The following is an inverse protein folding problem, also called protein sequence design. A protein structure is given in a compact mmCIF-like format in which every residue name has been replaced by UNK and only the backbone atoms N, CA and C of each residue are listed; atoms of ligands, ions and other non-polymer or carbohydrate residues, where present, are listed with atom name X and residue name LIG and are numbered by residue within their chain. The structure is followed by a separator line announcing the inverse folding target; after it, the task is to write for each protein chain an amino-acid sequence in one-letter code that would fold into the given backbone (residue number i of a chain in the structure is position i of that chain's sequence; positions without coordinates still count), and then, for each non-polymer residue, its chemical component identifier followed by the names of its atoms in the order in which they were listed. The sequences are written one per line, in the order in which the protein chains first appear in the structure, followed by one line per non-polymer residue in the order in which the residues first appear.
data_IF_889625859147
#
_entry.id   IF_889625859147
#
_cell.length_a   1.000
_cell.length_b   1.000
_cell.length_c   1.000
_cell.angle_alpha   90.00
_cell.angle_beta   90.00
_cell.angle_gamma   90.00
#
_symmetry.space_group_name_H-M   'P 1'
#
loop_
_entity.id
_entity.type
_entity.pdbx_description
1 polymer ?
#
# COMPACT_ATOMS: atom_id res chain seq x y z
N UNK A 1 -3.73 -4.91 16.86
CA UNK A 1 -3.03 -3.71 16.22
C UNK A 1 -4.24 -3.48 14.83
N UNK A 2 -4.99 -4.34 14.76
CA UNK A 2 -6.11 -4.54 13.63
C UNK A 2 -7.34 -4.01 14.08
N UNK A 3 -7.34 -4.01 15.22
CA UNK A 3 -8.93 -2.89 15.94
C UNK A 3 -8.68 -1.22 15.58
N UNK A 4 -8.15 -0.71 15.17
CA UNK A 4 -8.02 0.66 14.55
C UNK A 4 -8.27 1.01 13.36
N UNK A 5 -8.70 -0.24 12.18
CA UNK A 5 -8.94 -0.71 11.38
C UNK A 5 -10.48 -0.20 10.56
N UNK A 6 -10.89 -0.74 11.96
CA UNK A 6 -12.64 -0.75 11.71
C UNK A 6 -13.44 0.45 11.75
N UNK A 7 -12.90 1.71 12.12
CA UNK A 7 -13.40 2.80 11.75
C UNK A 7 -13.27 3.43 10.51
N UNK A 8 -12.36 3.01 9.37
CA UNK A 8 -12.06 3.84 8.33
C UNK A 8 -12.96 2.57 7.10
N UNK A 9 -13.62 3.35 6.38
CA UNK A 9 -13.98 3.01 5.53
C UNK A 9 -13.18 3.77 4.06
N UNK A 10 -13.48 2.24 3.35
CA UNK A 10 -12.56 2.14 1.93
C UNK A 10 -13.98 2.10 1.32
N UNK A 11 -13.89 3.03 -0.47
CA UNK A 11 -14.85 2.59 -1.08
C UNK A 11 -14.05 2.22 -2.54
N UNK A 12 -14.32 0.79 -2.76
CA UNK A 12 -13.10 0.29 -3.74
C UNK A 12 -13.89 0.79 -5.11
N UNK A 13 -12.43 1.30 -6.27
CA UNK A 13 -13.02 1.54 -7.37
C UNK A 13 -12.71 0.21 -8.08
N UNK A 14 -12.17 -0.30 -7.63
CA UNK A 14 -12.24 -1.55 -8.78
C UNK A 14 -10.60 -1.77 -9.17
N UNK A 15 -9.63 -0.97 -9.39
CA UNK A 15 -8.60 -0.70 -9.72
C UNK A 15 -7.66 -0.36 -8.59
N UNK A 16 -6.23 -0.50 -8.49
CA UNK A 16 -5.36 -0.38 -7.93
C UNK A 16 -4.48 0.64 -7.56
N UNK A 17 -4.46 1.60 -7.13
CA UNK A 17 -3.69 2.92 -6.82
C UNK A 17 -2.64 2.93 -6.75
N UNK A 18 -2.29 1.79 -6.41
CA UNK A 18 -0.94 1.33 -5.82
C UNK A 18 -0.44 -0.03 -7.09
N UNK A 19 1.04 0.70 -7.29
CA UNK A 19 1.59 -0.47 -7.90
C UNK A 19 2.78 -0.80 -8.01
N UNK A 20 4.23 -1.78 -8.49
CA UNK A 20 5.45 -1.51 -8.50
C UNK A 20 5.66 -1.19 -9.98
N UNK A 21 6.62 -0.31 -9.88
CA UNK A 21 7.17 0.02 -11.47
C UNK A 21 8.07 -1.23 -12.24
N UNK A 22 8.84 -1.81 -11.64
CA UNK A 22 9.57 -3.12 -12.14
C UNK A 22 9.23 -4.30 -10.73
N UNK A 23 8.88 -5.54 -11.25
CA UNK A 23 8.71 -6.52 -10.70
C UNK A 23 10.09 -6.91 -10.28
N UNK A 24 11.19 -7.45 -11.41
CA UNK A 24 12.18 -8.13 -10.83
C UNK A 24 12.88 -7.23 -9.83
N UNK A 25 13.03 -6.17 -9.67
CA UNK A 25 13.77 -4.96 -8.04
C UNK A 25 13.20 -5.63 -7.04
N UNK A 26 11.42 -6.28 -6.79
CA UNK A 26 11.13 -6.66 -5.50
C UNK A 26 11.51 -8.14 -5.40
N UNK A 27 11.99 -8.85 -6.52
CA UNK A 27 12.52 -10.35 -6.43
C UNK A 27 13.56 -10.16 -5.46
N UNK A 28 14.16 -9.11 -6.52
CA UNK A 28 15.77 -9.22 -5.47
C UNK A 28 15.75 -8.44 -4.66
N UNK A 29 14.78 -7.68 -3.85
CA UNK A 29 14.60 -7.01 -2.18
C UNK A 29 14.41 -7.96 -1.42
N UNK A 30 15.39 -7.25 -0.14
CA UNK A 30 15.44 -8.07 1.09
C UNK A 30 14.97 -7.31 2.16
N UNK A 31 15.38 -5.97 1.54
CA UNK A 31 14.42 -4.46 2.59
C UNK A 31 13.29 -4.84 3.00
N UNK A 32 12.13 -5.02 1.61
CA UNK A 32 10.71 -4.97 2.12
C UNK A 32 10.16 -3.56 3.15
N UNK A 33 10.88 -2.55 2.67
CA UNK A 33 10.94 -1.12 3.75
C UNK A 33 8.91 -0.70 3.30
N UNK A 34 8.70 -0.92 1.87
CA UNK A 34 7.28 -0.71 1.97
C UNK A 34 6.44 -1.39 2.83
N UNK A 35 6.38 -2.60 3.05
CA UNK A 35 5.94 -3.61 4.51
C UNK A 35 6.14 -3.07 5.85
N UNK A 36 7.18 -2.95 6.04
CA UNK A 36 7.49 -2.12 7.36
C UNK A 36 7.25 -1.31 7.63
N UNK A 37 7.21 -0.10 6.35
CA UNK A 37 6.81 1.50 7.75
C UNK A 37 5.01 1.47 7.57
N UNK A 38 4.62 0.51 6.46
CA UNK A 38 2.63 0.32 6.64
C UNK A 38 2.68 0.43 7.38
N UNK A 39 1.30 1.33 8.41
CA UNK A 39 0.75 1.38 9.33
C UNK A 39 -0.58 0.46 8.96
N UNK A 40 -1.15 0.30 8.14
CA UNK A 40 -2.24 -0.33 7.55
C UNK A 40 -1.68 -1.88 6.75
N UNK A 41 -0.87 -2.09 6.84
CA UNK A 41 -0.54 -3.95 6.36
C UNK A 41 -1.43 -4.22 5.13
N UNK A 42 -1.05 -3.39 3.88
CA UNK A 42 -1.29 -3.14 2.32
C UNK A 42 -0.75 -3.66 1.86
N UNK A 43 0.81 -3.51 1.86
CA UNK A 43 2.31 -4.58 1.32
C UNK A 43 2.83 -5.68 2.23
N UNK A 44 2.36 -6.97 1.46
CA UNK A 44 2.81 -8.27 2.39
C UNK A 44 3.84 -8.86 1.29
N UNK A 45 4.89 -9.54 2.39
CA UNK A 45 5.65 -10.15 1.60
C UNK A 45 4.92 -11.39 0.65
N UNK A 46 5.75 -11.90 -0.22
CA UNK A 46 5.37 -13.10 -1.00
C UNK A 46 5.98 -14.34 -1.18
N UNK A 47 6.10 -15.00 -1.32
CA UNK A 47 7.07 -16.43 -1.75
C UNK A 47 7.70 -15.87 -3.65
N UNK A 48 7.54 -15.40 -3.92
CA UNK A 48 7.75 -15.00 -4.88
C UNK A 48 8.66 -13.63 -5.46
N UNK A 49 8.82 -12.99 -4.02
CA UNK A 49 9.27 -11.69 -3.69
C UNK A 49 8.67 -10.90 -4.25
N UNK A 50 7.82 -10.43 -4.88
CA UNK A 50 7.08 -9.87 -5.68
C UNK A 50 5.82 -9.19 -4.50
N UNK A 51 5.71 -8.25 -3.63
CA UNK A 51 5.18 -8.19 -2.30
C UNK A 51 3.60 -7.80 -3.14
N UNK A 52 2.72 -8.99 -2.46
CA UNK A 52 0.73 -8.35 -2.30
C UNK A 52 0.67 -7.25 -1.86
N UNK A 53 -0.38 -7.00 -2.51
CA UNK A 53 -1.00 -5.12 -2.32
C UNK A 53 -2.52 -5.26 -1.92
N UNK A 54 -2.79 -5.20 -0.60
CA UNK A 54 -3.90 -5.05 -0.36
C UNK A 54 -4.81 -3.82 -0.17
N UNK A 55 -4.87 -2.96 -1.54
CA UNK A 55 -4.65 -1.60 -1.24
C UNK A 55 -6.38 -0.95 -0.80
N UNK A 56 -6.91 -1.76 -0.42
CA UNK A 56 -8.64 -1.47 0.34
C UNK A 56 -8.32 -0.72 1.47
N UNK A 57 -6.46 -1.28 2.18
CA UNK A 57 -6.35 -0.76 3.44
C UNK A 57 -6.04 0.59 3.70
N UNK A 58 -5.42 0.91 2.07
CA UNK A 58 -4.48 2.26 2.26
C UNK A 58 -5.20 3.43 2.55
N UNK A 59 -4.39 4.06 3.71
CA UNK A 59 -4.71 5.56 4.21
C UNK A 59 -4.03 6.48 3.41
N UNK A 60 -3.65 6.27 2.21
CA UNK A 60 -3.30 7.43 1.46
C UNK A 60 -1.68 8.11 1.71
N UNK A 61 -1.47 7.68 2.99
CA UNK A 61 -0.29 8.01 3.79
C UNK A 61 0.91 8.44 3.15
N UNK A 62 1.37 7.87 1.93
CA UNK A 62 2.42 7.94 0.55
C UNK A 62 3.35 7.50 1.95
N UNK A 63 3.79 6.90 2.87
CA UNK A 63 4.81 6.45 3.14
C UNK A 63 5.49 5.50 2.62
N UNK A 64 5.00 4.02 2.06
CA UNK A 64 5.16 3.34 1.64
C UNK A 64 6.24 3.95 0.09
N UNK A 65 5.76 4.61 -0.51
CA UNK A 65 6.66 5.21 -1.73
C UNK A 65 7.90 6.13 -1.40
N UNK A 66 7.93 6.67 0.01
CA UNK A 66 9.55 7.27 -0.12
C UNK A 66 10.28 6.38 1.00
N UNK A 67 9.58 5.91 1.20
CA UNK A 67 10.57 3.90 2.48
C UNK A 67 11.02 3.33 1.47
N UNK A 68 10.62 3.24 0.20
CA UNK A 68 11.20 2.07 -0.66
C UNK A 68 12.70 2.72 -1.22
N UNK A 69 13.71 2.18 -0.94
CA UNK A 69 14.87 2.66 -1.64
C UNK A 69 15.33 2.67 -2.92
N UNK A 70 14.81 1.76 -3.65
CA UNK A 70 14.93 1.38 -5.17
C UNK A 70 13.50 2.52 -5.85
N UNK A 71 12.84 3.22 -5.03
CA UNK A 71 12.00 4.20 -5.60
C UNK A 71 10.85 3.52 -6.67
N UNK A 72 10.77 2.27 -6.32
CA UNK A 72 10.08 1.34 -7.37
C UNK A 72 8.96 1.22 -6.74
N UNK A 73 8.07 1.99 -6.28
CA UNK A 73 6.78 2.41 -5.83
C UNK A 73 5.91 3.03 -6.38
N UNK A 74 4.80 2.37 -7.05
CA UNK A 74 3.82 3.18 -8.11
C UNK A 74 2.85 3.89 -6.77
N UNK A 75 2.30 5.11 -6.55
CA UNK A 75 1.43 5.37 -5.71
C UNK A 75 0.67 6.45 -6.21
N UNK A 76 -0.57 6.80 -6.56
CA UNK A 76 -1.18 8.02 -7.13
C UNK A 76 -2.79 7.65 -6.19
N UNK A 77 -3.17 9.14 -6.50
CA UNK A 77 -4.72 9.19 -5.16
C UNK A 77 -5.67 7.89 -6.13
N UNK A 78 -6.38 7.45 -5.06
CA UNK A 78 -7.62 7.32 -5.59
C UNK A 78 -8.20 7.65 -6.39
N UNK A 79 -9.28 6.99 -7.16
CA UNK A 79 -10.19 8.15 -8.01
C UNK A 79 -11.04 8.95 -7.53
N UNK A 80 -11.76 9.97 -7.92
CA UNK A 80 -12.63 10.75 -7.24
C UNK A 80 -13.92 10.02 -6.62
N UNK A 81 -13.86 9.89 -5.06
CA UNK A 81 -14.80 9.19 -4.37
C UNK A 81 -14.88 7.89 -4.12
N UNK A 82 -13.51 7.46 -4.34
CA UNK A 82 -12.89 6.35 -3.38
C UNK A 82 -11.78 6.84 -2.85
N UNK A 83 -11.48 5.52 -2.00
CA UNK A 83 -10.55 5.38 -0.98
C UNK A 83 -10.53 5.65 0.01
N UNK A 84 -9.92 5.91 1.40
CA UNK A 84 -10.25 6.16 2.50
C UNK A 84 -11.05 7.40 3.07
N UNK A 85 -11.91 7.20 4.02
CA UNK A 85 -12.66 8.22 4.62
C UNK A 85 -12.61 7.96 6.22
N UNK A 86 -12.13 8.65 6.80
CA UNK A 86 -11.89 9.07 8.59
C UNK A 86 -13.11 9.72 9.04
N UNK A 87 -13.58 8.81 9.64
CA UNK A 87 -15.48 9.52 10.21
C UNK A 87 -15.21 10.06 11.43
N UNK A 88 -13.55 10.20 11.98
CA UNK A 88 -13.00 11.25 13.23
C UNK A 88 -11.85 11.56 13.05
N UNK A 89 -11.64 12.29 12.23
CA UNK A 89 -10.31 13.26 11.76
C UNK A 89 -9.91 14.20 12.54
#
# INVERSE_FOLDING_TARGET
MEDRLYTVKYNDPGDSHLDVKVSDICVQCDSYDCVRVCPANVWRESEEGVPHIAYENCLECSSCRYACSHDNVVWTYPETGAGVTFKHG
#
